data_IF_284893460238
#
_entry.id   IF_284893460238
#
_cell.length_a   1.000
_cell.length_b   1.000
_cell.length_c   1.000
_cell.angle_alpha   90.00
_cell.angle_beta   90.00
_cell.angle_gamma   90.00
#
_symmetry.space_group_name_H-M   'P 1'
#
loop_
_entity.id
_entity.type
_entity.pdbx_description
1 polymer ?
#
# COMPACT_ATOMS: atom_id res chain seq x y z
N UNK A 1 -4.74 2.42 -28.50
CA UNK A 1 -5.45 1.75 -26.90
C UNK A 1 -5.50 2.63 -26.00
N UNK A 2 -6.13 3.15 -25.06
CA UNK A 2 -6.33 3.89 -24.00
C UNK A 2 -6.10 3.38 -23.13
N UNK A 3 -4.90 3.35 -22.33
CA UNK A 3 -4.28 2.93 -21.29
C UNK A 3 -5.08 3.07 -20.06
N UNK A 4 -5.12 1.67 -19.11
CA UNK A 4 -5.96 2.10 -18.03
C UNK A 4 -5.45 3.23 -17.23
N UNK A 5 -6.04 3.91 -17.04
CA UNK A 5 -5.79 4.88 -15.67
C UNK A 5 -5.36 4.52 -14.24
N UNK A 6 -5.87 3.56 -13.90
CA UNK A 6 -5.81 2.86 -12.56
C UNK A 6 -5.44 1.51 -13.13
N UNK A 7 -3.86 0.90 -12.26
CA UNK A 7 -4.24 -0.81 -12.48
C UNK A 7 -4.05 -1.08 -11.29
N UNK A 8 -4.74 -2.39 -11.01
CA UNK A 8 -4.66 -3.23 -9.44
C UNK A 8 -3.22 -4.05 -9.60
N UNK A 9 -2.45 -3.75 -8.73
CA UNK A 9 -1.45 -4.64 -8.34
C UNK A 9 -1.35 -5.62 -7.38
N UNK A 10 -0.81 -7.12 -7.63
CA UNK A 10 -1.22 -8.07 -6.76
C UNK A 10 -0.51 -8.00 -5.99
N UNK A 11 -1.23 -8.40 -4.41
CA UNK A 11 -1.03 -8.40 -3.54
C UNK A 11 -0.34 -9.71 -3.42
N UNK A 12 1.10 -9.68 -2.70
CA UNK A 12 1.20 -11.49 -2.33
C UNK A 12 1.68 -11.63 -0.79
N UNK A 13 1.22 -12.31 -0.41
CA UNK A 13 1.08 -12.49 1.44
C UNK A 13 2.55 -13.33 1.57
N UNK A 14 3.57 -13.18 1.68
CA UNK A 14 5.05 -13.84 2.26
C UNK A 14 5.50 -13.55 3.59
N UNK A 15 6.18 -14.70 4.41
CA UNK A 15 6.77 -14.22 5.77
C UNK A 15 6.06 -12.86 6.30
N UNK A 16 4.85 -13.04 6.36
CA UNK A 16 4.20 -11.52 7.26
C UNK A 16 4.27 -10.33 6.89
N UNK A 17 4.28 -10.51 5.77
CA UNK A 17 4.76 -9.22 4.78
C UNK A 17 3.72 -8.71 3.47
N UNK A 18 2.41 -8.12 2.69
CA UNK A 18 2.19 -8.16 1.68
C UNK A 18 3.22 -7.65 0.65
N UNK A 19 3.51 -8.15 -0.27
CA UNK A 19 4.47 -7.56 -1.15
C UNK A 19 3.11 -7.29 -2.54
N UNK A 20 4.37 -6.37 -3.11
CA UNK A 20 3.33 -5.51 -4.41
C UNK A 20 4.74 -4.87 -5.24
N UNK A 21 4.77 -5.88 -6.38
CA UNK A 21 5.94 -4.80 -7.86
C UNK A 21 5.37 -4.16 -8.39
N UNK A 22 5.99 -3.55 -8.68
CA UNK A 22 5.79 -2.22 -9.90
C UNK A 22 6.74 -2.12 -10.93
N UNK A 23 6.28 -2.75 -11.86
CA UNK A 23 7.27 -3.00 -12.94
C UNK A 23 7.72 -1.42 -13.79
N UNK A 24 6.45 -0.75 -13.65
CA UNK A 24 6.54 1.01 -14.32
C UNK A 24 7.08 1.37 -13.81
N UNK A 25 9.19 2.26 -13.48
CA UNK A 25 9.12 3.09 -12.83
C UNK A 25 8.51 4.37 -12.90
N UNK A 26 7.73 4.81 -14.36
CA UNK A 26 7.05 6.26 -14.12
C UNK A 26 5.36 6.51 -13.16
N UNK A 27 4.94 4.86 -12.48
CA UNK A 27 4.29 4.90 -11.73
C UNK A 27 4.75 5.33 -10.18
N UNK A 28 6.17 4.62 -9.93
CA UNK A 28 6.67 5.24 -8.83
C UNK A 28 7.11 6.67 -8.63
N UNK A 29 7.50 7.17 -9.83
CA UNK A 29 7.82 8.46 -9.94
C UNK A 29 6.87 9.94 -9.73
N UNK A 30 5.27 9.01 -10.94
CA UNK A 30 4.31 10.27 -11.02
C UNK A 30 2.86 10.09 -10.53
N UNK A 31 2.71 8.32 -10.16
CA UNK A 31 1.49 7.49 -10.28
C UNK A 31 0.78 8.25 -9.11
N UNK A 32 -0.10 7.83 -8.59
CA UNK A 32 -1.00 7.93 -7.10
C UNK A 32 -0.60 6.14 -6.64
N UNK A 33 -0.81 5.81 -5.50
CA UNK A 33 -0.83 4.66 -5.07
C UNK A 33 -2.17 4.60 -3.80
N UNK A 34 -3.34 3.73 -4.19
CA UNK A 34 -4.02 3.64 -3.43
C UNK A 34 -4.54 2.41 -2.58
N UNK A 35 -4.17 2.01 -1.43
CA UNK A 35 -4.46 1.17 -0.60
C UNK A 35 -5.97 0.97 -0.38
N UNK A 36 -7.25 -0.16 -0.51
CA UNK A 36 -8.54 -0.43 -0.73
C UNK A 36 -8.24 -1.50 0.62
N UNK A 37 -8.87 -0.97 2.09
CA UNK A 37 -9.00 -2.36 2.92
C UNK A 37 -10.72 -2.35 3.01
N UNK A 38 -10.78 -3.65 3.64
CA UNK A 38 -12.00 -3.70 3.78
C UNK A 38 -11.94 -4.87 5.07
N UNK A 39 -12.65 -5.04 6.15
CA UNK A 39 -12.40 -5.92 7.57
C UNK A 39 -13.81 -6.01 7.83
N UNK A 40 -14.21 -7.07 8.47
CA UNK A 40 -15.73 -7.00 9.31
C UNK A 40 -15.40 -6.52 10.64
N UNK A 41 -15.34 -4.60 10.62
CA UNK A 41 -15.47 -3.80 11.62
C UNK A 41 -15.79 -2.49 11.17
N UNK A 42 -16.30 -1.39 12.49
CA UNK A 42 -16.57 -0.47 11.91
C UNK A 42 -15.31 0.54 10.89
N UNK A 43 -15.69 1.16 10.07
CA UNK A 43 -14.59 2.08 8.98
C UNK A 43 -13.87 2.91 9.79
N UNK A 44 -14.20 3.77 10.82
CA UNK A 44 -13.56 4.77 11.59
C UNK A 44 -12.80 4.05 12.45
N UNK A 45 -12.83 2.96 12.99
CA UNK A 45 -11.87 2.26 13.59
C UNK A 45 -10.96 1.48 13.03
N UNK A 46 -11.54 1.36 11.69
CA UNK A 46 -10.05 1.10 10.90
C UNK A 46 -9.21 2.05 10.09
N UNK A 47 -10.19 3.29 10.01
CA UNK A 47 -9.19 4.32 9.55
C UNK A 47 -8.20 4.77 10.72
N UNK A 48 -8.57 4.47 12.24
CA UNK A 48 -7.81 4.60 12.94
C UNK A 48 -6.36 3.48 13.34
N UNK A 49 -6.91 2.28 13.19
CA UNK A 49 -6.06 1.16 13.36
C UNK A 49 -4.89 1.45 12.64
N UNK A 50 -5.02 1.20 11.19
CA UNK A 50 -4.69 0.97 9.48
C UNK A 50 -3.06 1.78 9.72
N UNK A 51 -3.19 3.34 10.02
CA UNK A 51 -1.95 3.86 9.55
C UNK A 51 -0.92 4.24 10.95
N UNK A 52 -1.12 2.81 11.82
CA UNK A 52 -0.53 2.54 13.26
C UNK A 52 0.22 1.51 12.66
N UNK A 53 -0.41 0.63 11.11
CA UNK A 53 0.31 -0.40 10.98
C UNK A 53 1.93 -0.27 10.41
N UNK A 54 3.16 -0.73 11.32
CA UNK A 54 4.50 -0.12 11.27
C UNK A 54 5.17 -1.25 10.07
N UNK A 55 5.16 -0.37 8.50
CA UNK A 55 5.79 -1.47 7.68
C UNK A 55 7.44 -1.52 8.33
N UNK A 56 7.23 -3.35 9.12
CA UNK A 56 8.68 -3.84 8.77
C UNK A 56 9.18 -4.48 7.86
N UNK A 57 10.34 -4.33 7.52
CA UNK A 57 11.15 -5.11 6.70
C UNK A 57 11.46 -6.20 7.36
N UNK A 58 10.77 -7.44 5.46
CA UNK A 58 11.24 -8.95 5.90
C UNK A 58 12.83 -9.19 6.02
N UNK A 59 13.20 -9.96 6.81
CA UNK A 59 14.75 -10.03 6.72
C UNK A 59 14.96 -11.67 6.15
N UNK A 60 15.56 -11.09 5.00
CA UNK A 60 16.54 -12.04 3.55
C UNK A 60 17.38 -11.20 3.02
N UNK A 61 18.64 -10.49 3.86
CA UNK A 61 19.78 -10.09 3.27
C UNK A 61 20.71 -9.89 4.32
N UNK A 62 22.11 -10.04 4.44
CA UNK A 62 22.52 -9.62 5.60
C UNK A 62 23.36 -7.86 4.71
N UNK A 63 23.33 -8.36 3.52
CA UNK A 63 24.34 -7.19 2.72
C UNK A 63 23.79 -5.66 2.96
N UNK A 64 22.64 -5.76 3.13
CA UNK A 64 21.65 -4.59 3.56
C UNK A 64 21.54 -3.81 5.40
N UNK A 65 22.43 -3.49 5.75
CA UNK A 65 22.73 -2.73 7.04
C UNK A 65 21.24 -2.46 7.54
N UNK A 66 20.97 -2.91 8.95
CA UNK A 66 19.54 -2.43 9.82
C UNK A 66 19.27 -1.49 9.64
N UNK A 67 18.30 -0.81 8.66
CA UNK A 67 17.41 0.36 8.45
C UNK A 67 16.29 -0.12 9.09
N UNK A 68 15.80 0.03 10.08
CA UNK A 68 14.01 0.14 10.81
C UNK A 68 13.64 1.94 9.85
N UNK A 69 13.16 1.23 8.67
CA UNK A 69 12.80 2.60 8.07
C UNK A 69 11.29 2.96 8.68
N UNK A 70 11.20 4.15 8.80
CA UNK A 70 9.73 4.11 8.89
C UNK A 70 8.99 3.96 7.90
N UNK A 71 7.71 3.56 8.13
CA UNK A 71 6.58 3.09 7.31
C UNK A 71 6.09 4.16 6.40
N UNK A 72 6.11 3.85 4.77
CA UNK A 72 5.13 4.66 3.91
C UNK A 72 3.76 5.18 4.83
N UNK A 73 3.43 6.52 4.95
CA UNK A 73 2.52 6.83 6.16
C UNK A 73 1.32 6.41 4.71
N UNK A 74 0.39 6.40 5.32
CA UNK A 74 -1.11 6.01 4.64
C UNK A 74 -2.03 7.12 5.23
N UNK A 75 -2.38 8.01 4.62
CA UNK A 75 -3.45 8.86 4.52
C UNK A 75 -4.84 8.25 3.82
N UNK A 76 -5.97 8.50 5.10
CA UNK A 76 -6.67 8.00 4.80
C UNK A 76 -8.01 9.11 3.48
N UNK A 77 -8.43 8.09 2.69
CA UNK A 77 -9.27 9.25 1.72
C UNK A 77 -10.60 9.13 2.33
N UNK A 78 -11.46 10.56 2.14
CA UNK A 78 -12.41 10.48 2.15
C UNK A 78 -13.74 9.82 1.47
N UNK A 79 -12.80 9.00 0.15
CA UNK A 79 -14.13 8.28 -0.70
C UNK A 79 -12.82 8.15 -1.81
N UNK A 80 -13.56 6.86 -2.65
CA UNK A 80 -12.74 6.33 -3.36
C UNK A 80 -12.36 7.05 -4.60
N UNK A 81 -11.00 7.35 -4.96
CA UNK A 81 -10.88 7.71 -6.44
C UNK A 81 -12.01 7.28 -7.58
N UNK A 82 -11.70 8.47 -8.22
CA UNK A 82 -12.74 8.07 -9.20
C UNK A 82 -12.50 7.56 -10.37
N UNK A 83 -11.14 6.91 -10.70
CA UNK A 83 -10.34 6.03 -11.24
C UNK A 83 -10.31 4.28 -10.92
N UNK A 84 -11.14 4.11 -9.65
CA UNK A 84 -10.92 2.72 -9.26
C UNK A 84 -12.45 2.41 -9.41
N UNK A 85 -12.66 1.03 -9.07
CA UNK A 85 -14.11 0.91 -9.35
C UNK A 85 -14.82 0.38 -7.62
N UNK A 86 -15.57 1.06 -7.72
CA UNK A 86 -16.77 1.31 -6.50
C UNK A 86 -16.81 -0.24 -5.71
N UNK A 87 -16.17 -0.21 -5.04
CA UNK A 87 -15.85 -1.22 -4.05
C UNK A 87 -17.14 -1.36 -2.56
N UNK A 88 -18.10 -1.74 -2.22
CA UNK A 88 -19.02 -1.32 -1.16
C UNK A 88 -18.25 -2.04 0.13
N UNK A 89 -18.23 -1.28 1.19
CA UNK A 89 -17.71 -1.49 2.56
C UNK A 89 -16.11 -1.57 2.66
N UNK A 90 -15.08 -1.19 1.83
CA UNK A 90 -13.31 -0.38 1.71
C UNK A 90 -13.55 0.64 2.22
N UNK A 91 -12.55 0.63 2.94
CA UNK A 91 -11.98 1.94 3.11
C UNK A 91 -10.41 2.37 2.33
N UNK A 92 -10.16 3.37 1.55
CA UNK A 92 -9.33 4.15 0.98
C UNK A 92 -8.02 4.97 1.49
N UNK A 93 -6.68 4.41 1.67
CA UNK A 93 -5.71 5.05 2.26
C UNK A 93 -4.95 5.32 1.08
N UNK A 94 -4.58 6.54 0.59
CA UNK A 94 -3.77 6.96 -0.50
C UNK A 94 -2.12 6.56 0.60
N UNK A 95 -0.89 6.24 -0.14
CA UNK A 95 0.25 6.10 0.00
C UNK A 95 1.30 7.67 -0.38
N UNK A 96 1.47 8.06 1.10
CA UNK A 96 2.44 9.42 0.77
C UNK A 96 3.61 8.88 0.22
N UNK A 97 4.20 9.46 -0.80
CA UNK A 97 5.52 9.59 -1.65
C UNK A 97 6.14 10.11 -0.94
N UNK A 98 6.24 9.95 0.41
CA UNK A 98 7.37 11.25 0.95
C UNK A 98 8.39 9.98 2.28
N UNK A 99 9.48 11.09 2.05
CA UNK A 99 10.33 10.84 3.02
C UNK A 99 11.54 9.49 2.24
N UNK A 100 12.25 8.71 3.34
CA UNK A 100 13.36 7.99 2.63
C UNK A 100 13.11 6.16 2.40
N UNK A 101 11.45 6.58 2.85
CA UNK A 101 10.98 4.92 2.60
C UNK A 101 10.33 4.66 1.51
N UNK A 102 10.23 6.02 0.50
CA UNK A 102 9.39 5.64 -0.46
C UNK A 102 10.54 5.50 -1.69
N UNK A 103 11.82 6.12 -1.05
CA UNK A 103 13.48 6.65 -1.56
C UNK A 103 13.76 4.91 -2.34
N UNK A 104 13.46 3.63 -0.49
CA UNK A 104 13.86 2.53 -0.86
C UNK A 104 12.75 1.56 -1.89
N UNK A 105 11.78 2.08 -1.94
CA UNK A 105 10.37 1.15 -2.86
C UNK A 105 10.68 1.71 -4.21
N UNK A 106 11.48 2.53 -4.63
CA UNK A 106 11.75 3.93 -6.21
C UNK A 106 13.22 2.34 -6.47
N UNK A 107 13.80 2.24 -5.48
CA UNK A 107 15.21 1.84 -5.70
C UNK A 107 14.75 -0.06 -5.47
N UNK A 108 13.70 -0.53 -5.05
CA UNK A 108 13.23 -1.79 -5.13
C UNK A 108 12.35 -2.33 -6.11
N UNK A 109 11.74 -1.23 -6.58
CA UNK A 109 10.81 -1.21 -7.82
C UNK A 109 9.38 -2.43 -6.66
N UNK A 110 9.50 -2.59 -5.65
CA UNK A 110 8.49 -2.84 -4.47
C UNK A 110 8.16 -2.67 -3.90
N UNK A 111 6.61 -2.51 -3.41
CA UNK A 111 6.46 -1.92 -2.17
C UNK A 111 6.07 -3.25 -1.45
N UNK A 112 6.44 -2.89 -0.20
CA UNK A 112 6.43 -4.07 1.13
C UNK A 112 5.80 -3.44 2.58
N UNK A 113 4.70 -3.88 2.59
CA UNK A 113 3.49 -3.30 3.75
C UNK A 113 3.64 -4.77 4.63
N UNK A 114 3.68 -4.07 5.65
CA UNK A 114 3.20 -5.04 7.32
C UNK A 114 2.09 -4.29 7.92
N UNK A 115 1.08 -5.36 7.73
CA UNK A 115 0.36 -4.82 8.65
C UNK A 115 -0.44 -5.57 10.23
N UNK A 116 -0.19 -5.15 11.20
CA UNK A 116 0.38 -4.87 12.55
C UNK A 116 -1.31 -4.42 13.22
N UNK A 117 -1.92 -6.16 13.71
CA UNK A 117 -3.39 -5.77 14.43
C UNK A 117 -4.12 -6.90 13.64
N UNK A 118 -5.23 -7.10 14.33
CA UNK A 118 -6.34 -7.99 13.97
C UNK A 118 -7.79 -7.69 13.23
N UNK A 119 -7.41 -7.67 12.12
CA UNK A 119 -8.62 -7.60 11.08
C UNK A 119 -9.61 -8.82 10.76
N UNK A 120 -10.91 -8.83 10.94
CA UNK A 120 -11.74 -9.91 10.25
C UNK A 120 -11.40 -9.76 8.89
N UNK A 121 -11.82 -11.00 8.28
CA UNK A 121 -12.14 -10.85 7.34
C UNK A 121 -11.26 -10.09 6.81
N UNK A 122 -9.78 -10.00 6.66
CA UNK A 122 -9.37 -8.43 6.19
C UNK A 122 -8.87 -8.86 4.65
N UNK A 123 -9.48 -7.92 3.87
CA UNK A 123 -9.33 -7.58 2.61
C UNK A 123 -8.94 -6.59 1.93
N UNK A 124 -7.42 -6.88 1.14
CA UNK A 124 -6.90 -5.77 0.14
C UNK A 124 -6.72 -5.53 -0.82
N UNK A 125 -6.85 -4.79 -1.44
CA UNK A 125 -6.26 -4.17 -2.84
C UNK A 125 -5.51 -3.10 -3.09
N UNK A 126 -4.49 -3.52 -3.47
CA UNK A 126 -3.55 -2.36 -3.74
C UNK A 126 -3.58 -1.79 -5.43
N UNK A 127 -3.53 -0.55 -5.68
CA UNK A 127 -4.45 -0.27 -6.85
C UNK A 127 -2.81 1.29 -7.00
N UNK A 128 -2.61 1.28 -8.61
CA UNK A 128 -1.42 2.44 -8.69
C UNK A 128 -2.35 3.05 -9.84
N UNK A 129 -2.52 4.41 -10.01
CA UNK A 129 -3.01 5.26 -10.91
C UNK A 129 -2.30 6.30 -11.75
N UNK A 130 -2.19 6.29 -12.55
CA UNK A 130 -1.11 7.02 -13.55
C UNK A 130 -1.81 8.44 -13.52
N UNK A 131 -0.84 9.22 -12.86
CA UNK A 131 -1.24 10.89 -13.31
C UNK A 131 -1.77 11.53 -15.20
#
# INVERSE_FOLDING_TARGET
MLQPRAQNLPLIFTEGVYLATVNDPGLLQSGVFVLAVRARMPHAQLISSLPSSRNRRHRQNPQYGQRSGAGIPLRALSAAPRQLPYHDGYVYFELEKSGSAWQDVVTAGALAMHISGTFPDLDMQLWAIRG
#
